data_IF_968540660119
#
_entry.id   IF_968540660119
#
_cell.length_a   1.000
_cell.length_b   1.000
_cell.length_c   1.000
_cell.angle_alpha   90.00
_cell.angle_beta   90.00
_cell.angle_gamma   90.00
#
_symmetry.space_group_name_H-M   'P 1'
#
loop_
_entity.id
_entity.type
_entity.pdbx_description
1 polymer ?
#
# COMPACT_ATOMS: atom_id res chain seq x y z
N UNK A 1 -2.12 22.18 17.99
CA UNK A 1 -1.53 21.05 18.12
C UNK A 1 -2.03 20.07 17.47
N UNK A 2 -1.42 19.30 16.34
CA UNK A 2 -2.33 17.91 15.86
C UNK A 2 -1.68 17.12 17.18
N UNK A 3 -2.82 16.04 17.48
CA UNK A 3 -2.44 14.86 18.23
C UNK A 3 -1.93 14.05 16.29
N UNK A 4 -0.84 13.26 17.74
CA UNK A 4 0.18 12.56 16.41
C UNK A 4 -0.94 11.01 16.26
N UNK A 5 -1.77 10.27 15.31
CA UNK A 5 -2.11 9.62 15.05
C UNK A 5 -1.31 8.12 15.25
N UNK A 6 -2.20 7.01 15.82
CA UNK A 6 -1.68 5.89 16.61
C UNK A 6 -2.28 4.81 16.42
N UNK A 7 -1.95 3.71 15.66
CA UNK A 7 -2.55 2.75 15.36
C UNK A 7 -1.70 1.15 15.51
N UNK A 8 -3.20 0.20 15.66
CA UNK A 8 -2.65 -1.35 15.86
C UNK A 8 -2.62 -2.16 14.75
N UNK A 9 -1.39 -2.75 14.39
CA UNK A 9 -1.03 -3.43 12.84
C UNK A 9 -2.94 -4.64 13.30
N UNK A 10 -2.92 -5.01 11.88
CA UNK A 10 -3.53 -6.37 11.80
C UNK A 10 -2.80 -8.01 11.62
N UNK A 11 -3.74 -9.35 11.68
CA UNK A 11 -2.46 -10.21 10.94
C UNK A 11 -1.86 -9.43 9.68
N UNK A 12 -1.25 -10.53 8.56
CA UNK A 12 -0.74 -9.96 7.90
C UNK A 12 -0.14 -8.81 7.28
N UNK A 13 -0.38 -7.84 8.20
CA UNK A 13 0.43 -6.38 8.31
C UNK A 13 1.82 -6.43 8.19
N UNK A 14 2.51 -6.02 6.94
CA UNK A 14 3.96 -5.19 6.84
C UNK A 14 3.82 -3.91 6.88
N UNK A 15 5.15 -3.23 7.61
CA UNK A 15 5.14 -2.20 7.65
C UNK A 15 4.21 -1.75 6.55
N UNK A 16 5.13 -1.39 5.35
CA UNK A 16 4.04 -1.07 4.31
C UNK A 16 2.67 -0.82 4.14
N UNK A 17 2.08 -2.23 4.16
CA UNK A 17 0.34 -2.32 4.63
C UNK A 17 -0.17 -1.70 5.15
N UNK A 18 0.33 -1.52 6.41
CA UNK A 18 -0.07 -1.06 7.86
C UNK A 18 -0.14 0.48 7.44
N UNK A 19 1.24 1.48 7.07
CA UNK A 19 1.10 2.70 6.55
C UNK A 19 -0.37 3.21 5.33
N UNK A 20 -0.08 1.85 4.37
CA UNK A 20 -1.09 2.04 3.71
C UNK A 20 -2.61 2.48 3.87
N UNK A 21 -2.86 1.47 4.75
CA UNK A 21 -4.33 1.63 5.16
C UNK A 21 -4.58 3.42 6.08
N UNK A 22 -3.08 4.07 6.47
CA UNK A 22 -2.96 5.84 7.05
C UNK A 22 -3.21 6.43 5.88
N UNK A 23 -3.25 6.18 4.54
CA UNK A 23 -2.72 6.92 3.45
C UNK A 23 -0.91 7.40 3.37
N UNK A 24 -0.58 6.23 4.42
CA UNK A 24 1.07 6.64 3.81
C UNK A 24 1.89 5.53 2.99
N UNK A 25 1.88 6.11 1.84
CA UNK A 25 2.11 5.13 0.33
C UNK A 25 3.65 5.40 0.09
N UNK A 26 4.32 6.50 0.16
CA UNK A 26 5.28 6.81 -0.30
C UNK A 26 6.73 6.39 0.73
N UNK A 27 7.98 5.42 0.23
CA UNK A 27 8.77 5.12 0.95
C UNK A 27 9.44 5.90 1.69
N UNK A 28 9.18 7.17 1.82
CA UNK A 28 10.22 8.21 2.62
C UNK A 28 9.01 7.87 4.06
N UNK A 29 7.86 7.54 4.08
CA UNK A 29 7.16 6.87 5.18
C UNK A 29 7.79 5.77 5.83
N UNK A 30 8.29 5.10 5.34
CA UNK A 30 8.98 3.92 6.12
C UNK A 30 9.89 3.89 7.07
N UNK A 31 10.89 4.87 6.11
CA UNK A 31 12.19 5.58 6.81
C UNK A 31 11.46 6.10 8.44
N UNK A 32 10.85 6.98 7.88
CA UNK A 32 10.14 7.78 9.41
C UNK A 32 9.41 7.21 10.21
N UNK A 33 8.75 5.98 10.02
CA UNK A 33 7.84 5.08 10.87
C UNK A 33 8.25 4.71 11.71
N UNK A 34 10.05 3.83 10.79
CA UNK A 34 11.14 3.03 11.33
C UNK A 34 11.76 4.05 12.66
N UNK A 35 11.96 5.25 12.28
CA UNK A 35 12.57 5.87 13.19
C UNK A 35 11.72 6.85 14.70
N UNK A 36 10.43 6.61 14.05
CA UNK A 36 9.30 6.89 14.85
C UNK A 36 9.20 5.84 16.17
N UNK A 37 9.08 4.79 15.74
CA UNK A 37 8.98 3.54 16.06
C UNK A 37 9.79 2.73 16.78
N UNK A 38 11.46 2.92 16.58
CA UNK A 38 12.57 2.47 17.38
C UNK A 38 12.01 1.92 18.32
N UNK A 39 12.65 0.09 18.70
CA UNK A 39 12.35 -0.52 19.77
C UNK A 39 10.73 -0.94 19.96
N UNK A 40 10.04 -0.93 19.18
CA UNK A 40 8.70 -1.16 18.87
C UNK A 40 8.45 -2.38 17.87
N UNK A 41 9.27 -2.78 17.68
CA UNK A 41 9.19 -3.77 16.56
C UNK A 41 10.01 -5.28 16.83
N UNK A 42 9.61 -6.12 16.52
CA UNK A 42 9.99 -7.36 17.05
C UNK A 42 11.33 -7.80 16.77
N UNK A 43 11.73 -9.00 17.18
CA UNK A 43 13.50 -8.99 16.71
C UNK A 43 13.70 -9.50 15.68
N UNK A 44 13.05 -9.64 14.65
CA UNK A 44 13.24 -9.96 13.13
C UNK A 44 12.61 -8.53 12.03
N UNK A 45 12.64 -7.00 12.93
CA UNK A 45 12.32 -5.49 12.28
C UNK A 45 10.50 -5.89 11.99
N UNK A 46 9.61 -6.61 12.37
CA UNK A 46 8.38 -6.91 12.01
C UNK A 46 7.47 -6.26 12.99
N UNK A 47 5.99 -5.91 12.63
CA UNK A 47 4.98 -5.43 13.18
C UNK A 47 5.04 -6.66 14.21
N UNK A 48 4.58 -6.14 15.46
CA UNK A 48 3.78 -7.08 16.71
C UNK A 48 2.51 -6.59 16.87
N UNK A 49 1.50 -7.73 17.11
CA UNK A 49 0.39 -8.07 17.31
C UNK A 49 -0.12 -7.52 18.53
N UNK A 50 -0.92 -6.29 18.98
CA UNK A 50 -1.09 -5.84 20.33
C UNK A 50 -0.24 -4.92 20.59
N UNK A 51 0.73 -4.34 19.53
CA UNK A 51 1.57 -3.10 19.67
C UNK A 51 0.86 -2.05 19.21
N UNK A 52 0.88 -0.65 19.45
CA UNK A 52 0.28 0.19 19.20
C UNK A 52 1.59 0.97 18.45
N UNK A 53 1.57 1.59 17.50
CA UNK A 53 2.67 2.35 16.60
C UNK A 53 2.30 3.34 16.35
N UNK A 54 3.16 4.50 16.29
CA UNK A 54 3.50 5.99 15.65
C UNK A 54 2.73 5.90 14.38
N UNK A 55 1.58 6.66 13.88
CA UNK A 55 1.72 6.96 12.38
C UNK A 55 2.48 8.40 12.25
N UNK A 56 3.45 8.84 11.16
CA UNK A 56 4.05 9.51 10.40
C UNK A 56 3.30 10.49 10.34
N UNK A 57 3.25 12.02 10.44
CA UNK A 57 2.63 13.36 9.43
C UNK A 57 2.29 13.09 8.27
N UNK A 58 1.46 13.50 7.55
CA UNK A 58 1.06 13.39 6.28
C UNK A 58 1.90 14.69 6.06
N UNK A 59 3.22 14.31 4.56
CA UNK A 59 3.74 15.33 3.80
C UNK A 59 3.18 16.36 3.34
N UNK A 60 3.53 17.89 3.64
CA UNK A 60 2.81 18.27 2.50
C UNK A 60 2.21 18.19 1.56
N UNK A 61 0.90 18.12 0.49
CA UNK A 61 0.82 18.08 -0.22
C UNK A 61 0.30 16.46 -1.12
N UNK A 62 -0.06 15.68 0.33
CA UNK A 62 -0.49 14.45 -0.11
C UNK A 62 -1.65 14.57 -0.18
N UNK A 63 -2.14 14.70 -1.14
CA UNK A 63 -3.99 14.68 -0.79
C UNK A 63 -4.48 12.99 -0.89
N UNK A 64 -5.70 12.85 -0.65
CA UNK A 64 -6.05 12.24 0.13
C UNK A 64 -7.95 11.99 0.15
N UNK A 65 -8.83 11.57 -0.25
CA UNK A 65 -8.91 9.91 -1.59
C UNK A 65 -8.75 10.48 -2.87
N UNK A 66 -9.64 9.44 -3.77
CA UNK A 66 -7.98 8.57 -4.62
C UNK A 66 -7.58 9.27 -5.63
N UNK A 67 -6.49 8.86 -6.19
CA UNK A 67 -6.59 9.15 -7.80
C UNK A 67 -7.43 8.12 -8.95
N UNK A 68 -8.35 8.58 -8.97
CA UNK A 68 -9.01 8.06 -9.89
C UNK A 68 -9.02 6.85 -10.78
N UNK A 69 -9.05 6.08 -10.81
CA UNK A 69 -8.99 4.39 -11.47
C UNK A 69 -8.80 5.24 -12.71
N UNK A 70 -8.15 5.55 -13.34
CA UNK A 70 -7.52 5.66 -14.95
C UNK A 70 -7.70 4.29 -15.43
N UNK A 71 -8.62 4.04 -16.13
CA UNK A 71 -9.49 2.89 -16.40
C UNK A 71 -8.23 3.41 -17.81
N UNK A 72 -7.10 3.21 -18.01
CA UNK A 72 -6.12 3.46 -19.48
C UNK A 72 -6.74 1.93 -20.05
N UNK A 73 -7.67 2.39 -21.10
CA UNK A 73 -8.10 1.34 -22.30
C UNK A 73 -6.75 0.19 -22.25
N UNK A 74 -6.65 -1.10 -21.99
CA UNK A 74 -5.90 -1.88 -22.33
C UNK A 74 -5.42 -1.71 -23.27
N UNK A 75 -4.21 -1.36 -23.66
CA UNK A 75 -3.22 -1.29 -24.85
C UNK A 75 -3.10 -2.36 -25.52
N UNK A 76 -3.90 -3.22 -26.61
CA UNK A 76 -3.96 -4.28 -26.85
C UNK A 76 -3.13 -4.43 -28.24
N UNK A 77 -2.26 -3.15 -28.53
CA UNK A 77 -1.36 -3.16 -29.43
C UNK A 77 0.10 -4.08 -29.07
N UNK A 78 0.36 -4.16 -27.12
CA UNK A 78 1.51 -4.84 -26.50
C UNK A 78 1.05 -6.31 -26.79
N UNK A 79 0.40 -6.71 -27.32
CA UNK A 79 0.08 -8.25 -27.10
C UNK A 79 0.61 -9.00 -28.88
N UNK A 80 0.60 -7.84 -29.31
CA UNK A 80 1.30 -8.37 -31.08
C UNK A 80 -0.10 -8.71 -31.74
N UNK A 81 0.11 -8.56 -33.51
CA UNK A 81 -0.61 -8.51 -34.11
C UNK A 81 -1.50 -10.03 -33.94
N UNK A 82 -1.21 -11.13 -33.33
CA UNK A 82 -2.14 -12.56 -33.12
C UNK A 82 -3.28 -12.79 -31.79
N UNK A 83 -2.85 -11.40 -31.01
CA UNK A 83 -3.97 -10.90 -29.92
C UNK A 83 -4.53 -9.76 -29.93
N UNK A 84 -4.70 -9.44 -31.01
CA UNK A 84 -5.37 -8.07 -30.96
C UNK A 84 -6.83 -7.97 -30.40
N UNK A 85 -7.42 -9.31 -30.66
CA UNK A 85 -8.74 -9.14 -30.60
C UNK A 85 -9.14 -10.34 -28.90
N UNK A 86 -8.81 -9.61 -28.35
CA UNK A 86 -9.02 -9.85 -27.07
C UNK A 86 -10.54 -10.30 -26.42
N UNK A 87 -11.39 -10.90 -26.69
CA UNK A 87 -12.83 -11.15 -25.38
C UNK A 87 -12.50 -11.43 -23.96
N UNK A 88 -12.93 -10.55 -23.02
CA UNK A 88 -12.88 -10.78 -21.68
C UNK A 88 -13.76 -11.88 -21.65
N UNK A 89 -13.57 -13.14 -21.03
CA UNK A 89 -14.10 -14.03 -20.62
C UNK A 89 -14.85 -14.08 -18.87
N UNK A 90 -13.75 -13.41 -18.31
CA UNK A 90 -14.38 -13.29 -16.73
C UNK A 90 -13.93 -12.23 -15.69
N UNK A 91 -14.17 -11.75 -14.97
CA UNK A 91 -13.70 -10.63 -14.16
C UNK A 91 -13.55 -11.12 -13.04
N UNK A 92 -13.26 -12.82 -12.37
CA UNK A 92 -12.97 -13.06 -11.50
C UNK A 92 -12.17 -12.84 -10.65
N UNK A 93 -10.91 -12.41 -11.18
CA UNK A 93 -9.54 -11.97 -10.58
C UNK A 93 -9.59 -10.33 -10.53
N UNK A 94 -10.59 -10.02 -10.35
CA UNK A 94 -10.40 -8.27 -10.77
C UNK A 94 -10.13 -7.60 -9.53
N UNK A 95 -9.04 -6.63 -9.55
CA UNK A 95 -8.79 -6.14 -8.18
C UNK A 95 -7.98 -7.43 -7.15
N UNK A 96 -7.47 -8.56 -8.19
CA UNK A 96 -6.91 -9.59 -7.42
C UNK A 96 -5.14 -8.97 -7.80
N UNK A 97 -4.51 -8.91 -6.60
CA UNK A 97 -2.77 -8.67 -6.17
C UNK A 97 -1.91 -10.27 -7.20
N UNK A 98 -1.17 -9.94 -7.98
CA UNK A 98 -0.48 -11.07 -8.23
C UNK A 98 1.09 -11.03 -8.14
N UNK A 99 1.90 -11.89 -7.67
CA UNK A 99 2.98 -11.64 -7.26
C UNK A 99 3.89 -12.68 -8.27
N UNK A 100 4.72 -12.06 -9.33
CA UNK A 100 5.45 -13.29 -10.15
C UNK A 100 6.73 -13.45 -9.41
N UNK A 101 6.87 -14.53 -9.56
CA UNK A 101 8.47 -14.73 -9.10
C UNK A 101 9.28 -15.64 -10.06
#
# INVERSE_FOLDING_TARGET
MQAQDMAYPIEGDGVYSFLRRWNRVDTSYVREFTDLNTGRFNDRGGLELGTVYLIPPLHPGDVYPPLEPVYQPVDVSIFGKAYQDISVRSQRLKNACFYII
#
